data_IF_042851265176
#
_entry.id   IF_042851265176
#
_cell.length_a   1.000
_cell.length_b   1.000
_cell.length_c   1.000
_cell.angle_alpha   90.00
_cell.angle_beta   90.00
_cell.angle_gamma   90.00
#
_symmetry.space_group_name_H-M   'P 1'
#
loop_
_entity.id
_entity.type
_entity.pdbx_description
1 polymer ?
#
# COMPACT_ATOMS: atom_id res chain seq x y z
N UNK A 1 -15.07 44.07 18.38
CA UNK A 1 -16.71 44.82 17.78
C UNK A 1 -17.00 43.68 17.38
N UNK A 2 -18.48 42.76 17.67
CA UNK A 2 -19.68 42.23 16.98
C UNK A 2 -19.36 40.74 16.90
N UNK A 3 -19.63 39.77 17.87
CA UNK A 3 -20.27 38.60 17.69
C UNK A 3 -21.83 38.65 17.03
N UNK A 4 -21.36 37.32 16.41
CA UNK A 4 -22.98 36.90 16.10
C UNK A 4 -23.03 35.64 16.33
N UNK A 5 -23.97 35.41 16.97
CA UNK A 5 -24.47 33.91 17.30
C UNK A 5 -25.72 33.75 16.25
N UNK A 6 -26.00 32.33 16.20
CA UNK A 6 -27.49 31.96 15.68
C UNK A 6 -27.42 30.93 16.13
N UNK A 7 -28.38 30.32 16.67
CA UNK A 7 -29.13 29.33 17.68
C UNK A 7 -30.28 28.59 16.98
N UNK A 8 -30.95 27.40 17.44
CA UNK A 8 -31.96 26.70 17.31
C UNK A 8 -32.65 26.28 15.32
N UNK A 9 -33.05 25.47 15.02
CA UNK A 9 -33.56 24.72 15.85
C UNK A 9 -33.75 23.10 15.42
N UNK A 10 -34.45 22.02 16.76
CA UNK A 10 -35.09 20.70 17.01
C UNK A 10 -36.46 20.72 16.00
N UNK A 11 -36.57 19.81 14.90
CA UNK A 11 -37.89 19.14 14.70
C UNK A 11 -37.70 17.51 15.09
N UNK A 12 -38.55 17.60 16.32
CA UNK A 12 -39.00 16.30 16.49
C UNK A 12 -40.31 15.99 15.84
N UNK A 13 -39.82 14.15 15.46
CA UNK A 13 -40.96 13.77 14.75
C UNK A 13 -41.79 12.28 15.38
N UNK A 14 -42.45 11.96 16.20
CA UNK A 14 -43.08 11.14 16.87
C UNK A 14 -44.17 10.48 16.23
N UNK A 15 -43.57 9.21 15.94
CA UNK A 15 -44.79 8.06 14.82
C UNK A 15 -44.74 6.91 15.92
N UNK A 16 -45.62 6.99 16.47
CA UNK A 16 -46.35 5.80 17.29
C UNK A 16 -47.18 5.32 16.49
N UNK A 17 -46.75 3.64 15.80
CA UNK A 17 -47.23 2.67 15.79
C UNK A 17 -47.01 1.02 16.18
N UNK A 18 -48.26 0.85 17.18
CA UNK A 18 -48.16 -0.10 17.56
C UNK A 18 -48.82 -1.74 16.76
N UNK A 19 -48.47 -2.60 17.19
CA UNK A 19 -48.61 -4.11 16.57
C UNK A 19 -48.02 -4.89 16.17
N UNK A 20 -47.73 -6.34 17.08
CA UNK A 20 -47.38 -7.39 16.50
C UNK A 20 -46.20 -8.26 17.10
N UNK A 21 -46.77 -9.10 18.33
CA UNK A 21 -45.73 -9.91 18.81
C UNK A 21 -45.65 -10.81 17.63
N UNK A 22 -44.15 -11.54 17.94
CA UNK A 22 -43.68 -12.35 17.10
C UNK A 22 -42.28 -12.91 17.79
N UNK A 23 -42.36 -13.84 18.47
CA UNK A 23 -41.28 -14.41 19.39
C UNK A 23 -40.62 -15.39 18.48
N UNK A 24 -39.16 -14.66 18.15
CA UNK A 24 -38.62 -16.00 17.25
C UNK A 24 -37.64 -16.50 18.82
N UNK A 25 -37.36 -17.31 19.09
CA UNK A 25 -36.60 -18.01 19.77
C UNK A 25 -35.45 -17.98 19.47
N UNK A 26 -34.73 -17.35 19.02
CA UNK A 26 -32.84 -17.09 19.25
C UNK A 26 -32.05 -18.22 20.05
N UNK A 27 -32.11 -19.58 19.14
CA UNK A 27 -31.34 -20.47 19.54
C UNK A 27 -29.79 -20.11 20.34
N UNK A 28 -29.54 -21.44 20.86
CA UNK A 28 -28.41 -21.09 21.43
C UNK A 28 -27.08 -21.31 20.30
N UNK A 29 -26.65 -19.66 20.27
CA UNK A 29 -25.58 -19.84 19.31
C UNK A 29 -24.34 -20.96 19.01
N UNK A 30 -24.84 -21.58 18.05
CA UNK A 30 -23.74 -23.03 18.06
C UNK A 30 -21.99 -21.83 18.10
N UNK A 31 -21.14 -22.78 19.72
CA UNK A 31 -20.51 -22.33 19.95
C UNK A 31 -19.14 -22.30 18.76
N UNK A 32 -18.84 -21.72 18.20
CA UNK A 32 -18.04 -21.72 16.98
C UNK A 32 -16.72 -23.12 17.84
N UNK A 33 -16.26 -24.40 17.39
CA UNK A 33 -15.22 -25.09 17.10
C UNK A 33 -14.27 -24.69 16.23
N UNK A 34 -13.26 -24.33 16.44
CA UNK A 34 -12.27 -23.66 15.61
C UNK A 34 -11.16 -25.16 15.50
N UNK A 35 -11.05 -25.74 14.19
CA UNK A 35 -10.12 -26.89 14.26
C UNK A 35 -8.56 -26.82 15.15
N UNK A 36 -9.04 -27.84 15.44
CA UNK A 36 -7.98 -28.47 16.87
C UNK A 36 -6.88 -28.75 16.27
N UNK A 37 -5.68 -27.69 15.41
CA UNK A 37 -4.37 -28.31 15.46
C UNK A 37 -3.54 -26.87 15.91
N UNK A 38 -3.44 -26.34 16.89
CA UNK A 38 -2.42 -25.52 16.77
C UNK A 38 -2.19 -25.25 18.78
N UNK A 39 -0.79 -25.90 18.93
CA UNK A 39 -0.55 -25.17 20.08
C UNK A 39 0.04 -24.09 20.41
N UNK A 40 -0.84 -23.31 21.56
CA UNK A 40 -0.46 -22.16 22.00
C UNK A 40 0.77 -21.36 21.88
N UNK A 41 0.91 -20.00 21.54
CA UNK A 41 2.56 -19.74 20.92
C UNK A 41 3.58 -20.07 19.87
N UNK A 42 2.64 -21.25 19.00
CA UNK A 42 3.52 -21.72 17.72
C UNK A 42 2.93 -20.91 16.35
N UNK A 43 3.45 -21.94 15.67
CA UNK A 43 3.02 -21.39 14.11
C UNK A 43 1.57 -21.65 13.55
N UNK A 44 0.97 -20.74 13.15
CA UNK A 44 -0.86 -20.63 12.78
C UNK A 44 -1.18 -20.42 11.66
N UNK A 45 -1.59 -21.89 10.84
CA UNK A 45 -1.76 -21.64 9.62
C UNK A 45 -3.61 -21.45 9.45
N UNK A 46 -3.49 -20.39 8.70
CA UNK A 46 -5.69 -19.75 8.39
C UNK A 46 -5.33 -20.08 6.74
N UNK A 47 -6.59 -20.59 6.43
CA UNK A 47 -7.09 -20.65 5.18
C UNK A 47 -8.28 -19.79 5.29
N UNK A 48 -7.92 -18.47 3.84
CA UNK A 48 -9.40 -17.85 3.73
C UNK A 48 -9.38 -18.22 2.31
N UNK A 49 -10.90 -18.26 2.56
CA UNK A 49 -12.12 -18.64 0.91
C UNK A 49 -13.37 -17.67 1.19
N UNK A 50 -13.75 -17.20 -0.65
CA UNK A 50 -14.54 -17.00 -0.60
C UNK A 50 -16.08 -18.31 0.03
N UNK A 51 -16.77 -17.47 0.81
CA UNK A 51 -17.86 -18.20 1.74
C UNK A 51 -17.16 -19.47 2.36
N UNK A 52 -15.82 -19.73 2.74
CA UNK A 52 -15.32 -20.59 3.53
C UNK A 52 -15.21 -20.27 5.05
N UNK A 53 -15.05 -20.40 6.40
CA UNK A 53 -15.09 -20.72 7.21
C UNK A 53 -14.65 -19.21 8.20
N UNK A 54 -13.66 -18.88 7.15
CA UNK A 54 -12.63 -17.77 7.51
C UNK A 54 -12.70 -17.22 5.93
N UNK A 55 -13.56 -16.49 5.91
CA UNK A 55 -14.02 -15.48 4.43
C UNK A 55 -13.15 -14.24 4.34
N UNK A 56 -12.49 -13.87 5.22
CA UNK A 56 -11.73 -12.04 4.76
C UNK A 56 -10.14 -12.12 5.77
N UNK A 57 -9.44 -11.39 5.20
CA UNK A 57 -8.09 -11.12 6.05
C UNK A 57 -8.52 -10.81 7.26
N UNK A 58 -9.78 -9.84 7.74
CA UNK A 58 -9.96 -9.64 8.91
C UNK A 58 -9.98 -10.68 10.21
N UNK A 59 -10.67 -11.82 9.26
CA UNK A 59 -11.54 -12.94 10.20
C UNK A 59 -10.01 -13.39 10.40
N UNK A 60 -9.07 -14.07 9.17
CA UNK A 60 -8.01 -14.30 9.77
C UNK A 60 -6.88 -13.87 10.75
N UNK A 61 -6.86 -12.66 11.01
CA UNK A 61 -5.84 -11.97 11.83
C UNK A 61 -6.52 -11.99 13.14
N UNK A 62 -8.10 -12.29 13.52
CA UNK A 62 -8.86 -12.73 14.67
C UNK A 62 -8.36 -14.11 15.06
N UNK A 63 -8.32 -15.11 14.43
CA UNK A 63 -7.91 -16.16 14.27
C UNK A 63 -6.13 -16.38 14.66
N UNK A 64 -5.64 -16.01 14.11
CA UNK A 64 -3.84 -15.76 14.71
C UNK A 64 -3.89 -15.02 16.12
N UNK A 65 -4.62 -13.66 16.23
CA UNK A 65 -4.27 -13.12 17.86
C UNK A 65 -5.02 -14.16 18.38
N UNK A 66 -6.47 -14.77 18.29
CA UNK A 66 -6.99 -15.73 19.40
C UNK A 66 -6.11 -16.99 19.74
N UNK A 67 -5.22 -17.41 19.12
CA UNK A 67 -4.24 -18.16 18.65
C UNK A 67 -2.84 -18.26 19.71
N UNK A 68 -2.73 -16.81 20.00
CA UNK A 68 -1.53 -16.04 19.79
C UNK A 68 -0.29 -16.67 18.79
N UNK A 69 -0.87 -16.67 17.91
CA UNK A 69 0.51 -16.95 16.80
C UNK A 69 1.69 -16.07 16.88
N UNK A 70 2.61 -16.86 16.90
CA UNK A 70 4.08 -16.07 16.90
C UNK A 70 4.31 -15.96 14.97
N UNK A 71 4.25 -17.18 14.38
CA UNK A 71 4.41 -17.06 13.29
C UNK A 71 3.10 -17.62 12.52
N UNK A 72 2.24 -16.76 12.10
CA UNK A 72 0.61 -16.77 11.57
C UNK A 72 1.28 -17.10 9.60
N UNK A 73 0.81 -17.62 9.13
CA UNK A 73 0.25 -18.00 7.70
C UNK A 73 -0.77 -17.72 7.28
N UNK A 74 -1.52 -17.02 6.77
CA UNK A 74 -2.84 -16.78 5.96
C UNK A 74 -2.43 -17.44 4.29
N UNK A 75 -3.23 -18.51 4.14
CA UNK A 75 -3.16 -18.83 2.64
C UNK A 75 -4.50 -18.61 2.27
N UNK A 76 -4.10 -17.94 1.18
CA UNK A 76 -5.26 -17.18 0.60
C UNK A 76 -5.92 -18.39 -0.66
N UNK A 77 -7.64 -18.93 -0.69
CA UNK A 77 -7.52 -19.31 -1.78
C UNK A 77 -7.90 -18.84 -2.91
N UNK A 78 -7.62 -19.24 -4.01
CA UNK A 78 -8.29 -18.72 -5.26
C UNK A 78 -9.61 -18.09 -5.11
N UNK A 79 -9.81 -16.47 -5.92
CA UNK A 79 -10.80 -16.75 -6.04
C UNK A 79 -11.11 -15.25 -6.20
N UNK A 80 -12.35 -14.12 -6.16
CA UNK A 80 -12.36 -12.67 -6.11
C UNK A 80 -12.97 -12.55 -4.71
N UNK A 81 -12.48 -11.38 -4.10
CA UNK A 81 -12.29 -10.63 -2.59
C UNK A 81 -13.36 -9.94 -2.69
N UNK A 82 -14.66 -9.14 -3.10
CA UNK A 82 -15.31 -8.37 -3.40
C UNK A 82 -15.34 -6.84 -2.53
N UNK A 83 -14.83 -5.71 -2.85
CA UNK A 83 -15.00 -4.76 -1.48
C UNK A 83 -14.11 -4.71 -0.30
N UNK A 84 -13.36 -5.47 0.00
CA UNK A 84 -12.53 -5.98 1.18
C UNK A 84 -11.52 -5.04 1.28
N UNK A 85 -11.49 -3.96 2.52
CA UNK A 85 -10.04 -3.55 3.09
C UNK A 85 -9.69 -3.82 4.65
N UNK A 86 -8.85 -4.29 4.62
CA UNK A 86 -8.36 -4.34 6.56
C UNK A 86 -7.13 -3.67 7.00
N UNK A 87 -7.35 -3.18 8.43
CA UNK A 87 -6.35 -2.63 9.09
C UNK A 87 -5.99 -3.33 9.93
N UNK A 88 -4.86 -4.06 9.41
CA UNK A 88 -3.77 -5.44 10.06
C UNK A 88 -2.77 -4.59 11.19
N UNK A 89 -3.31 -5.09 12.69
CA UNK A 89 -2.48 -4.56 13.87
C UNK A 89 -2.10 -5.96 14.38
N UNK A 90 -2.81 -6.88 14.21
CA UNK A 90 -1.86 -8.17 14.82
C UNK A 90 -0.61 -8.66 14.45
N UNK A 91 0.35 -8.28 15.43
CA UNK A 91 1.51 -8.22 15.35
C UNK A 91 2.58 -8.60 16.32
N UNK A 92 2.58 -9.99 16.29
CA UNK A 92 3.31 -10.40 17.95
C UNK A 92 4.78 -9.84 17.65
N UNK A 93 5.75 -9.84 18.88
CA UNK A 93 7.10 -9.64 18.97
C UNK A 93 8.20 -10.61 18.32
N UNK A 94 8.45 -10.11 17.39
CA UNK A 94 9.83 -11.19 16.88
C UNK A 94 9.22 -11.82 15.71
N UNK A 95 8.10 -12.22 15.86
CA UNK A 95 7.46 -13.45 15.06
C UNK A 95 7.25 -12.59 13.70
N UNK A 96 6.54 -13.65 12.49
CA UNK A 96 6.26 -13.29 11.05
C UNK A 96 5.17 -13.22 10.62
N UNK A 97 4.07 -12.61 10.09
CA UNK A 97 3.06 -12.71 9.57
C UNK A 97 3.20 -13.14 7.79
N UNK A 98 2.55 -14.43 7.34
CA UNK A 98 3.17 -14.38 5.96
C UNK A 98 1.67 -14.89 5.45
N UNK A 99 0.80 -13.48 4.10
CA UNK A 99 -0.49 -13.66 3.63
C UNK A 99 0.32 -13.86 1.86
N UNK A 100 -0.20 -15.17 1.56
CA UNK A 100 0.23 -15.48 0.40
C UNK A 100 -1.22 -16.37 -0.55
N UNK A 101 -1.38 -16.31 -1.59
CA UNK A 101 -1.48 -16.88 -2.43
C UNK A 101 -1.67 -18.29 -1.95
N UNK A 102 -2.44 -19.26 -2.02
CA UNK A 102 -2.48 -20.78 -1.67
C UNK A 102 -1.99 -21.65 -3.18
N UNK A 103 -1.48 -22.55 -2.81
CA UNK A 103 -0.82 -22.90 -4.15
C UNK A 103 -2.11 -24.00 -5.16
N UNK A 104 -2.06 -24.05 -6.24
CA UNK A 104 -2.90 -24.89 -7.12
C UNK A 104 -4.16 -24.43 -6.83
N UNK A 105 -4.73 -23.30 -6.40
CA UNK A 105 -6.07 -22.99 -5.86
C UNK A 105 -6.53 -22.04 -6.88
N UNK A 106 -5.84 -21.46 -8.06
CA UNK A 106 -5.80 -20.97 -9.19
C UNK A 106 -5.41 -19.38 -8.55
N UNK A 107 -6.13 -18.00 -9.28
CA UNK A 107 -5.62 -16.70 -9.00
C UNK A 107 -6.15 -16.16 -7.68
N UNK A 108 -5.72 -15.30 -7.23
CA UNK A 108 -6.52 -14.73 -5.88
C UNK A 108 -6.37 -13.62 -6.71
N UNK A 109 -7.65 -12.49 -5.91
CA UNK A 109 -8.17 -11.20 -7.04
C UNK A 109 -8.35 -11.03 -5.59
N UNK A 110 -7.89 -9.37 -5.03
CA UNK A 110 -8.99 -8.87 -4.12
C UNK A 110 -9.21 -7.39 -4.98
N UNK A 111 -10.26 -7.30 -5.06
CA UNK A 111 -10.99 -6.44 -5.78
C UNK A 111 -12.09 -4.81 -5.28
N UNK A 112 -11.68 -3.96 -5.24
CA UNK A 112 -11.92 -3.15 -4.17
C UNK A 112 -13.63 -2.35 -4.91
N UNK A 113 -14.03 -2.65 -6.30
CA UNK A 113 -14.83 -2.10 -6.84
C UNK A 113 -14.92 -0.64 -7.00
N UNK A 114 -13.63 -0.34 -6.78
CA UNK A 114 -14.21 1.40 -6.99
C UNK A 114 -14.16 1.83 -5.41
N UNK A 115 -13.85 1.19 -4.24
CA UNK A 115 -13.68 1.68 -3.00
C UNK A 115 -12.21 2.34 -2.87
N UNK A 116 -12.34 3.36 -2.06
CA UNK A 116 -11.86 4.76 -1.75
C UNK A 116 -10.93 3.91 -0.31
N UNK A 117 -9.74 4.67 0.08
CA UNK A 117 -8.74 4.10 0.51
C UNK A 117 -7.77 3.04 -0.12
N UNK A 118 -7.14 1.94 0.94
CA UNK A 118 -5.64 0.86 0.64
C UNK A 118 -6.83 -0.22 0.69
N UNK A 119 -6.37 -1.25 0.26
CA UNK A 119 -6.60 -2.50 0.41
C UNK A 119 -6.20 -3.18 1.72
N UNK A 120 -4.89 -3.14 2.28
CA UNK A 120 -4.71 -3.65 3.75
C UNK A 120 -3.48 -2.37 4.37
N UNK A 121 -3.69 -2.01 5.41
CA UNK A 121 -2.89 -1.04 5.79
C UNK A 121 -2.57 -1.92 7.37
N UNK A 122 -1.55 -1.87 7.21
CA UNK A 122 -0.33 -2.77 8.01
C UNK A 122 0.13 -1.57 9.29
N UNK A 123 -0.40 -2.13 10.47
CA UNK A 123 0.15 -1.04 11.80
C UNK A 123 1.61 -1.55 12.28
N UNK A 124 2.29 -0.38 12.92
CA UNK A 124 3.58 -0.81 13.43
C UNK A 124 3.51 -1.74 14.78
N UNK A 125 4.57 -2.64 14.36
CA UNK A 125 4.44 -3.74 15.38
C UNK A 125 5.72 -4.38 15.06
N UNK A 126 6.14 -5.88 16.25
CA UNK A 126 7.00 -6.27 16.19
C UNK A 126 7.24 -7.58 15.15
N UNK A 127 6.24 -8.20 14.34
CA UNK A 127 6.40 -9.06 13.36
C UNK A 127 6.77 -8.42 12.40
N UNK A 128 7.43 -9.34 11.38
CA UNK A 128 7.51 -9.17 10.15
C UNK A 128 6.35 -9.70 9.20
N UNK A 129 5.67 -8.69 7.79
CA UNK A 129 4.81 -9.13 7.39
C UNK A 129 4.99 -9.20 5.94
N UNK A 130 4.83 -10.05 4.93
CA UNK A 130 5.14 -10.67 3.95
C UNK A 130 3.81 -10.73 2.99
N UNK A 131 4.04 -10.30 1.96
CA UNK A 131 2.83 -10.76 0.92
C UNK A 131 3.29 -11.12 -0.07
N UNK A 132 2.36 -11.63 -0.76
CA UNK A 132 3.13 -12.94 -2.34
C UNK A 132 1.95 -13.41 -2.96
N UNK A 133 1.80 -13.13 -4.11
CA UNK A 133 1.30 -13.83 -5.10
C UNK A 133 -0.19 -13.79 -5.39
N UNK A 134 -0.48 -12.45 -5.19
CA UNK A 134 -1.84 -11.61 -5.09
C UNK A 134 -2.22 -10.98 -5.96
N UNK A 135 -3.34 -10.45 -6.30
CA UNK A 135 -3.52 -9.44 -7.60
C UNK A 135 -4.13 -8.64 -6.61
N UNK A 136 -4.24 -6.96 -6.74
CA UNK A 136 -5.17 -6.07 -5.87
C UNK A 136 -5.52 -5.10 -6.78
N UNK A 137 -6.14 -4.60 -6.84
CA UNK A 137 -7.18 -3.95 -8.31
C UNK A 137 -8.45 -3.05 -7.59
N UNK A 138 -8.84 -2.00 -8.35
CA UNK A 138 -9.64 -0.99 -8.37
C UNK A 138 -10.11 -0.70 -6.47
N UNK A 139 -8.95 0.12 -6.15
CA UNK A 139 -8.67 0.50 -4.96
C UNK A 139 -8.15 2.36 -5.12
N UNK A 140 -8.64 3.17 -4.63
CA UNK A 140 -8.55 4.92 -4.68
C UNK A 140 -7.04 5.45 -4.18
N UNK A 141 -7.23 4.59 -2.62
CA UNK A 141 -5.75 5.45 -1.96
C UNK A 141 -4.21 4.50 -2.37
N UNK A 142 -4.29 3.16 -2.38
CA UNK A 142 -3.08 2.08 -3.05
C UNK A 142 -4.00 0.81 -3.04
N UNK A 143 -2.67 0.12 -2.92
CA UNK A 143 -3.08 -1.46 -2.14
C UNK A 143 -2.03 -1.55 -0.78
N UNK A 144 -1.22 -1.49 -0.73
CA UNK A 144 -0.86 -2.06 1.25
C UNK A 144 -0.44 -0.64 1.54
N UNK A 145 -0.87 -0.30 2.45
CA UNK A 145 0.06 1.04 3.54
C UNK A 145 0.76 0.32 4.44
N UNK A 146 1.94 0.28 4.56
CA UNK A 146 2.80 0.03 5.77
C UNK A 146 2.71 1.31 6.56
N UNK A 147 2.02 1.46 7.66
CA UNK A 147 1.60 2.30 8.54
C UNK A 147 2.39 2.85 10.06
N UNK A 148 3.51 3.12 9.81
CA UNK A 148 4.79 3.81 11.01
C UNK A 148 4.47 5.18 10.95
N UNK A 149 4.82 5.39 11.94
CA UNK A 149 4.74 7.02 12.39
C UNK A 149 6.70 7.36 12.80
N UNK A 150 7.08 7.96 12.51
CA UNK A 150 7.93 8.64 12.81
C UNK A 150 8.16 9.52 14.00
N UNK A 151 7.10 10.73 14.37
CA UNK A 151 7.27 11.23 15.53
C UNK A 151 6.88 10.35 17.12
N UNK A 152 6.02 9.30 16.52
CA UNK A 152 6.09 8.40 17.68
C UNK A 152 7.38 7.32 18.06
N UNK A 153 7.79 7.00 17.22
CA UNK A 153 9.29 5.81 16.87
C UNK A 153 8.50 4.59 16.72
N UNK A 154 6.88 5.03 16.10
CA UNK A 154 6.28 3.35 15.42
C UNK A 154 7.26 3.18 14.33
N UNK A 155 8.20 2.28 14.09
CA UNK A 155 8.56 1.25 13.12
C UNK A 155 8.26 0.23 12.76
N UNK A 156 7.73 -0.09 11.27
CA UNK A 156 7.40 -1.34 10.62
C UNK A 156 9.35 -2.10 10.22
N UNK A 157 9.47 -2.64 10.29
CA UNK A 157 11.13 -3.38 10.13
C UNK A 157 10.91 -4.89 9.83
N UNK A 158 11.39 -5.18 8.50
CA UNK A 158 11.37 -6.25 7.63
C UNK A 158 10.13 -6.65 7.54
N UNK A 159 10.28 -7.70 6.38
CA UNK A 159 9.19 -7.91 5.35
C UNK A 159 9.15 -7.92 3.96
N UNK A 160 8.28 -8.50 3.47
CA UNK A 160 8.19 -8.48 1.88
C UNK A 160 7.24 -8.15 0.89
N UNK A 161 7.47 -7.80 0.04
CA UNK A 161 5.86 -7.83 -1.53
C UNK A 161 6.48 -8.11 -2.32
N UNK A 162 6.23 -9.59 -2.46
CA UNK A 162 6.70 -10.24 -3.69
C UNK A 162 5.31 -10.81 -4.61
N UNK A 163 6.40 -11.11 -6.09
CA UNK A 163 5.10 -11.72 -7.24
C UNK A 163 3.77 -11.21 -6.90
N UNK A 164 3.65 -10.15 -6.53
CA UNK A 164 2.33 -9.29 -6.37
C UNK A 164 1.61 -8.87 -8.18
N UNK A 165 0.78 -8.30 -8.11
CA UNK A 165 0.14 -7.46 -9.55
C UNK A 165 -0.71 -6.01 -8.23
N UNK A 166 -0.37 -5.34 -8.79
CA UNK A 166 -1.11 -4.27 -8.38
C UNK A 166 -2.02 -3.51 -9.68
N UNK A 167 -3.09 -3.25 -10.21
CA UNK A 167 -3.49 -2.96 -10.94
C UNK A 167 -4.68 -1.84 -11.11
N UNK A 168 -4.68 -1.38 -11.79
CA UNK A 168 -6.07 -0.48 -11.82
C UNK A 168 -6.47 0.94 -10.85
N UNK A 169 -4.90 1.12 -10.36
CA UNK A 169 -5.64 1.83 -8.69
C UNK A 169 -5.51 3.44 -9.04
N UNK A 170 -6.04 4.00 -8.29
CA UNK A 170 -5.92 5.78 -8.37
C UNK A 170 -7.50 5.74 -8.99
N UNK A 171 -7.65 7.52 -8.71
CA UNK A 171 -9.07 7.96 -9.10
C UNK A 171 -9.43 7.46 -10.11
N UNK A 172 -9.01 7.18 -11.60
CA UNK A 172 -8.89 7.04 -12.51
C UNK A 172 -10.01 5.70 -12.75
N UNK A 173 -9.63 4.73 -11.45
CA UNK A 173 -10.31 3.23 -11.93
C UNK A 173 -11.18 3.44 -10.54
N UNK A 174 -11.68 3.80 -9.57
CA UNK A 174 -12.21 3.97 -8.15
C UNK A 174 -12.56 5.52 -8.10
N UNK A 175 -13.44 5.68 -6.77
CA UNK A 175 -14.06 6.87 -6.40
C UNK A 175 -13.26 7.16 -5.08
N UNK A 176 -12.69 8.17 -5.15
CA UNK A 176 -12.25 9.36 -4.00
C UNK A 176 -11.55 10.36 -4.37
N UNK A 177 -10.92 10.45 -3.35
CA UNK A 177 -10.26 12.27 -3.62
C UNK A 177 -8.61 12.02 -4.43
N UNK A 178 -7.95 10.76 -4.01
CA UNK A 178 -6.79 10.93 -4.51
C UNK A 178 -5.70 9.73 -4.19
N UNK A 179 -4.74 8.93 -5.18
CA UNK A 179 -4.26 7.80 -5.29
C UNK A 179 -3.04 8.47 -4.76
N UNK A 180 -2.46 7.22 -4.33
CA UNK A 180 -1.18 7.74 -3.18
C UNK A 180 0.11 6.75 -3.67
N UNK A 181 0.21 5.41 -3.62
CA UNK A 181 1.28 4.44 -3.65
C UNK A 181 0.15 2.81 -4.04
N UNK A 182 0.76 2.28 -4.93
CA UNK A 182 0.16 0.66 -4.57
C UNK A 182 0.94 -0.26 -3.17
N UNK A 183 2.01 0.76 -3.33
CA UNK A 183 2.78 0.04 -1.68
C UNK A 183 3.49 1.54 -1.22
N UNK A 184 2.62 1.67 -0.10
CA UNK A 184 3.04 3.07 0.64
C UNK A 184 3.91 2.61 1.90
N UNK A 185 4.74 3.58 2.44
CA UNK A 185 5.40 2.82 3.61
C UNK A 185 5.52 4.49 4.27
N UNK A 186 5.42 4.38 5.92
CA UNK A 186 5.66 5.40 6.56
C UNK A 186 6.13 4.54 7.37
N UNK A 187 7.61 5.07 8.09
CA UNK A 187 8.79 5.27 8.78
C UNK A 187 8.90 3.48 8.84
N UNK A 188 8.98 3.06 7.43
CA UNK A 188 9.34 1.56 7.45
C UNK A 188 10.75 1.25 6.88
N UNK A 189 11.00 0.19 7.43
CA UNK A 189 12.68 0.05 7.06
C UNK A 189 13.38 -1.46 7.12
N UNK A 190 13.75 -1.59 6.23
CA UNK A 190 14.75 -3.14 5.61
C UNK A 190 13.47 -3.80 5.21
N UNK A 191 12.58 -3.18 4.49
CA UNK A 191 11.71 -3.93 3.51
C UNK A 191 11.94 -4.41 2.09
N UNK A 192 11.37 -5.52 1.39
CA UNK A 192 11.60 -6.18 0.04
C UNK A 192 10.57 -5.93 -0.45
N UNK A 193 10.80 -4.82 -1.40
CA UNK A 193 9.05 -4.83 -3.00
C UNK A 193 9.94 -5.79 -4.20
N UNK A 194 9.77 -6.68 -4.22
CA UNK A 194 10.76 -7.98 -5.50
C UNK A 194 9.46 -8.60 -6.17
N UNK A 195 9.95 -8.43 -7.68
CA UNK A 195 9.54 -9.39 -8.73
C UNK A 195 7.72 -8.59 -8.52
N UNK A 196 7.54 -7.18 -8.62
CA UNK A 196 5.99 -6.65 -8.18
C UNK A 196 5.81 -6.50 -9.87
N UNK A 197 4.59 -6.80 -10.18
CA UNK A 197 3.63 -5.63 -11.33
C UNK A 197 2.76 -4.56 -11.17
N UNK A 198 3.36 -3.76 -11.52
CA UNK A 198 2.72 -2.02 -11.14
C UNK A 198 2.27 -2.03 -12.63
N UNK A 199 1.23 -1.46 -12.82
CA UNK A 199 -0.03 -1.70 -13.61
C UNK A 199 -1.04 -0.52 -13.95
N UNK A 200 -1.18 0.31 -14.89
CA UNK A 200 -2.08 1.02 -14.68
C UNK A 200 -2.85 1.80 -13.66
N UNK A 201 -1.39 2.75 -13.14
CA UNK A 201 -1.70 3.34 -11.27
C UNK A 201 -1.75 4.93 -11.94
N UNK A 202 -3.00 4.97 -11.56
CA UNK A 202 -3.51 6.79 -12.35
C UNK A 202 -4.71 7.07 -11.37
N UNK A 203 -4.20 8.64 -11.25
CA UNK A 203 -5.22 9.21 -10.93
C UNK A 203 -5.81 10.17 -12.07
N UNK A 204 -6.80 10.60 -11.81
CA UNK A 204 -7.96 11.16 -13.21
C UNK A 204 -7.91 12.48 -13.53
N UNK A 205 -7.00 13.56 -12.49
CA UNK A 205 -7.17 15.11 -12.72
C UNK A 205 -5.80 15.52 -13.03
N UNK A 206 -5.10 15.95 -13.78
CA UNK A 206 -3.99 16.97 -14.51
C UNK A 206 -2.97 17.17 -13.03
N UNK A 207 -3.97 17.81 -11.87
CA UNK A 207 -3.31 18.39 -10.64
C UNK A 207 -3.36 16.77 -9.64
N UNK A 208 -3.32 16.11 -10.16
CA UNK A 208 -2.95 14.40 -9.23
C UNK A 208 -2.56 13.78 -9.85
N UNK A 209 -2.34 13.45 -11.11
CA UNK A 209 -1.55 12.73 -11.82
C UNK A 209 0.02 12.53 -11.39
N UNK A 210 0.97 13.26 -10.62
CA UNK A 210 1.70 13.15 -10.15
C UNK A 210 2.50 12.64 -8.92
N UNK A 211 0.78 12.26 -8.20
CA UNK A 211 0.69 11.77 -6.40
C UNK A 211 0.43 10.13 -6.25
N UNK A 212 -0.34 9.53 -7.40
CA UNK A 212 0.12 7.99 -7.01
C UNK A 212 0.95 7.34 -8.12
N UNK A 213 1.97 6.61 -6.95
CA UNK A 213 3.73 5.73 -6.71
C UNK A 213 3.05 4.19 -7.19
N UNK A 214 3.85 3.71 -7.42
CA UNK A 214 4.04 1.91 -7.21
C UNK A 214 4.63 1.77 -5.85
N UNK A 215 5.33 2.56 -5.41
CA UNK A 215 6.32 2.38 -4.37
C UNK A 215 6.68 4.23 -4.00
N UNK A 216 6.13 4.17 -2.52
CA UNK A 216 6.19 5.56 -2.14
C UNK A 216 6.99 5.20 -0.58
N UNK A 217 8.43 5.72 -0.40
CA UNK A 217 8.73 5.93 1.10
C UNK A 217 8.56 6.94 1.37
N UNK A 218 7.90 7.45 2.61
CA UNK A 218 7.58 8.45 3.08
C UNK A 218 7.84 9.06 4.76
N UNK A 219 8.95 9.83 5.58
CA UNK A 219 8.58 10.10 6.91
C UNK A 219 9.77 9.25 7.31
N UNK A 220 10.93 8.90 6.70
CA UNK A 220 11.95 7.82 7.48
C UNK A 220 11.83 6.61 7.04
N UNK A 221 11.59 6.95 5.97
CA UNK A 221 11.09 5.11 5.37
C UNK A 221 12.43 4.73 4.92
N UNK A 222 13.66 3.60 4.94
CA UNK A 222 14.69 4.03 4.80
C UNK A 222 15.80 2.49 4.69
N UNK A 223 16.41 2.22 4.34
CA UNK A 223 17.56 1.06 3.86
C UNK A 223 16.44 -0.23 3.53
N UNK A 224 15.06 0.54 2.46
CA UNK A 224 14.32 -0.53 1.66
C UNK A 224 14.93 -0.44 0.47
N UNK A 225 14.61 -1.99 -0.40
CA UNK A 225 14.95 -2.32 -1.42
C UNK A 225 13.30 -2.70 -2.39
N UNK A 226 13.90 -2.21 -3.58
CA UNK A 226 12.90 -2.33 -4.63
C UNK A 226 13.31 -2.70 -5.87
N UNK A 227 13.39 -3.95 -6.25
CA UNK A 227 14.14 -4.85 -7.11
C UNK A 227 13.28 -5.85 -8.29
N UNK A 228 13.84 -5.93 -9.31
CA UNK A 228 13.04 -7.12 -10.22
C UNK A 228 11.99 -6.67 -10.96
N UNK A 229 11.30 -5.46 -10.35
CA UNK A 229 10.15 -5.17 -10.61
C UNK A 229 9.59 -4.46 -11.98
N UNK A 230 8.21 -4.79 -12.36
CA UNK A 230 8.09 -4.16 -13.69
C UNK A 230 6.85 -3.21 -13.27
N UNK A 231 7.00 -1.55 -13.59
CA UNK A 231 6.20 -0.77 -13.79
C UNK A 231 5.90 -0.40 -15.14
N UNK A 232 4.36 -0.26 -14.94
CA UNK A 232 3.76 -0.07 -16.23
C UNK A 232 2.63 1.01 -16.39
N UNK A 233 2.32 2.54 -17.35
CA UNK A 233 1.30 3.37 -16.73
C UNK A 233 0.92 3.78 -15.56
N UNK A 234 2.33 4.06 -14.65
CA UNK A 234 1.67 4.95 -13.47
C UNK A 234 1.69 6.79 -14.08
N UNK A 235 1.39 7.04 -13.66
CA UNK A 235 0.48 8.28 -13.66
C UNK A 235 1.78 9.47 -13.10
N UNK A 236 1.86 9.22 -11.88
CA UNK A 236 2.84 9.56 -11.07
C UNK A 236 4.58 9.12 -11.42
N UNK A 237 5.30 9.69 -10.56
CA UNK A 237 6.57 8.74 -10.64
C UNK A 237 6.44 7.47 -9.62
N UNK A 238 7.27 6.11 -10.72
CA UNK A 238 6.66 5.01 -10.52
C UNK A 238 7.56 4.69 -8.88
N UNK A 239 8.51 5.02 -8.12
CA UNK A 239 9.04 5.00 -7.14
C UNK A 239 9.31 6.62 -6.65
N UNK A 240 8.52 6.87 -5.46
CA UNK A 240 9.15 7.66 -4.80
C UNK A 240 9.95 7.67 -3.11
N UNK A 241 10.81 8.74 -2.92
CA UNK A 241 10.73 8.94 -1.37
C UNK A 241 10.41 10.35 -1.06
N UNK A 242 10.14 10.69 0.33
CA UNK A 242 10.31 11.97 1.08
C UNK A 242 10.45 12.05 2.41
N UNK A 243 10.63 13.39 2.91
CA UNK A 243 10.81 13.32 3.92
C UNK A 243 11.71 12.40 5.08
N UNK A 244 12.82 12.54 5.10
CA UNK A 244 14.39 11.53 5.44
C UNK A 244 14.19 10.46 4.99
N UNK A 245 13.55 9.75 4.64
CA UNK A 245 13.66 8.41 3.70
C UNK A 245 15.18 8.22 3.06
N UNK A 246 15.97 7.55 3.25
CA UNK A 246 17.52 7.52 3.37
C UNK A 246 17.77 6.20 2.72
N UNK A 247 18.90 5.77 2.27
CA UNK A 247 19.56 4.45 1.82
C UNK A 247 18.33 3.30 0.90
N UNK A 248 17.82 4.10 0.77
CA UNK A 248 16.31 3.01 -0.34
C UNK A 248 17.29 2.65 -1.41
N UNK A 249 17.03 1.44 -1.74
CA UNK A 249 17.41 0.84 -3.12
C UNK A 249 16.89 0.93 -4.31
N UNK A 250 16.61 1.22 -5.57
CA UNK A 250 16.16 0.91 -6.63
C UNK A 250 16.74 0.31 -7.53
N UNK A 251 16.60 -1.41 -7.65
CA UNK A 251 17.48 -1.62 -8.55
C UNK A 251 17.14 -2.72 -9.44
N UNK A 252 17.59 -2.88 -11.06
CA UNK A 252 17.14 -3.96 -11.47
C UNK A 252 15.68 -4.00 -12.24
N UNK A 253 14.87 -2.38 -12.07
CA UNK A 253 14.04 -2.47 -12.43
C UNK A 253 12.91 -2.27 -14.08
N UNK A 254 12.32 -2.76 -14.63
CA UNK A 254 11.86 -2.13 -15.94
C UNK A 254 10.70 -1.13 -15.64
N UNK A 255 10.89 0.10 -16.37
CA UNK A 255 10.16 1.14 -16.17
C UNK A 255 9.52 2.01 -18.04
N UNK A 256 8.22 1.45 -18.04
CA UNK A 256 7.64 1.38 -19.13
C UNK A 256 6.16 2.58 -18.79
N UNK A 257 5.97 3.50 -20.39
CA UNK A 257 5.12 4.79 -19.73
C UNK A 257 4.14 5.16 -18.75
N UNK A 258 5.89 5.18 -17.98
CA UNK A 258 5.55 5.81 -16.91
C UNK A 258 6.21 7.51 -16.05
N UNK A 259 6.25 7.49 -14.96
CA UNK A 259 7.16 8.72 -14.37
C UNK A 259 6.19 10.06 -14.87
N UNK A 260 6.24 11.23 -14.03
CA UNK A 260 5.74 12.33 -14.01
C UNK A 260 6.45 13.69 -13.69
N UNK A 261 7.54 13.21 -13.27
CA UNK A 261 9.01 13.86 -12.93
C UNK A 261 9.98 12.94 -12.90
N UNK A 262 10.08 11.94 -12.64
CA UNK A 262 11.07 11.23 -12.91
C UNK A 262 10.85 9.46 -13.10
N UNK A 263 11.81 8.74 -12.84
CA UNK A 263 11.42 6.94 -12.29
C UNK A 263 11.60 7.51 -10.90
N UNK A 264 12.89 7.76 -9.70
CA UNK A 264 12.82 7.60 -8.64
C UNK A 264 13.09 9.04 -8.25
N UNK A 265 11.68 9.65 -7.55
CA UNK A 265 12.10 11.02 -7.78
C UNK A 265 12.01 10.95 -5.34
N UNK A 266 12.98 12.14 -5.16
CA UNK A 266 12.78 12.88 -3.97
C UNK A 266 12.19 13.65 -3.66
N UNK A 267 11.57 14.19 -2.79
CA UNK A 267 10.59 15.26 -2.33
C UNK A 267 10.82 15.24 -0.99
N UNK A 268 11.11 17.07 -0.53
CA UNK A 268 11.11 17.51 0.78
C UNK A 268 9.99 18.32 1.05
N UNK A 269 9.07 17.84 2.04
CA UNK A 269 7.99 18.96 2.39
C UNK A 269 7.98 19.65 3.55
N UNK A 270 7.73 20.77 3.90
CA UNK A 270 7.63 21.42 4.90
C UNK A 270 7.63 20.93 6.43
N UNK A 271 6.64 20.17 6.17
CA UNK A 271 6.73 19.13 7.42
C UNK A 271 7.64 18.54 8.01
N UNK A 272 8.66 17.89 7.18
CA UNK A 272 10.12 17.11 7.89
C UNK A 272 10.92 18.56 7.18
N UNK A 273 11.88 18.72 7.89
CA UNK A 273 13.16 19.30 7.51
C UNK A 273 14.29 18.49 7.14
N UNK A 274 14.28 17.51 7.39
CA UNK A 274 15.37 16.51 7.43
C UNK A 274 15.24 15.81 5.59
N UNK A 275 16.57 15.73 5.44
CA UNK A 275 16.80 15.74 4.22
C UNK A 275 17.42 14.20 4.37
N UNK A 276 16.76 13.50 3.03
CA UNK A 276 17.13 11.57 2.98
C UNK A 276 18.48 12.01 2.77
N UNK A 277 19.00 11.04 2.41
CA UNK A 277 20.64 10.25 2.24
C UNK A 277 20.56 9.01 1.63
N UNK A 278 21.59 8.92 1.09
CA UNK A 278 22.14 7.60 -0.28
C UNK A 278 21.33 6.93 -0.25
N UNK A 279 19.96 7.23 -0.75
CA UNK A 279 19.38 6.86 -1.75
C UNK A 279 20.26 6.35 -3.15
N UNK A 280 19.41 5.41 -3.54
CA UNK A 280 20.47 4.88 -5.07
C UNK A 280 19.21 4.20 -6.24
N UNK A 281 19.99 4.48 -7.36
CA UNK A 281 19.28 4.35 -7.98
C UNK A 281 19.85 3.68 -9.29
N UNK A 282 20.28 2.15 -9.79
CA UNK A 282 21.01 1.60 -10.76
C UNK A 282 20.68 0.04 -11.43
N UNK A 283 21.17 -0.14 -12.15
CA UNK A 283 20.61 -1.32 -13.09
C UNK A 283 19.53 -1.25 -14.04
N UNK A 284 18.47 -0.42 -13.98
CA UNK A 284 17.03 -0.26 -13.54
C UNK A 284 17.01 -0.01 -15.40
N UNK A 285 16.10 -0.96 -16.81
CA UNK A 285 15.54 -0.29 -17.89
C UNK A 285 14.62 0.22 -17.79
N UNK A 286 14.49 1.31 -18.92
CA UNK A 286 13.27 2.53 -19.10
C UNK A 286 12.93 2.56 -20.04
N UNK A 287 12.03 2.54 -20.62
CA UNK A 287 11.17 3.15 -21.92
C UNK A 287 10.58 4.34 -21.90
N UNK A 288 9.25 4.73 -22.84
CA UNK A 288 8.48 5.64 -23.00
C UNK A 288 8.02 6.63 -21.56
N UNK A 289 8.41 7.64 -21.31
CA UNK A 289 7.18 8.23 -20.10
C UNK A 289 5.53 8.16 -20.51
N UNK A 290 4.86 8.46 -19.20
CA UNK A 290 3.69 8.54 -18.84
C UNK A 290 3.05 9.53 -20.07
N UNK A 291 2.00 9.19 -21.11
CA UNK A 291 1.40 10.47 -21.80
C UNK A 291 1.04 11.32 -21.21
N UNK A 292 1.68 12.57 -21.91
CA UNK A 292 1.17 13.41 -20.60
C UNK A 292 0.45 14.98 -21.72
N UNK A 293 -0.62 14.88 -21.90
CA UNK A 293 -1.54 15.79 -22.60
C UNK A 293 -0.98 16.99 -22.39
N UNK A 294 -0.66 17.81 -23.46
CA UNK A 294 -0.36 19.11 -23.50
C UNK A 294 1.93 19.46 -23.61
N UNK A 295 2.72 18.26 -22.91
CA UNK A 295 4.09 18.37 -22.82
C UNK A 295 4.48 17.53 -23.72
N UNK A 296 5.28 17.90 -24.24
CA UNK A 296 5.79 17.29 -25.32
C UNK A 296 7.31 16.72 -25.36
N UNK A 297 8.25 16.92 -24.29
CA UNK A 297 9.35 16.82 -23.62
C UNK A 297 9.88 16.52 -22.31
N UNK A 298 10.19 16.19 -21.29
CA UNK A 298 11.61 16.27 -20.40
C UNK A 298 11.95 15.03 -19.66
N UNK A 299 11.33 13.32 -19.83
CA UNK A 299 11.59 12.90 -19.50
C UNK A 299 12.98 12.07 -19.39
N UNK A 300 14.06 11.71 -18.96
CA UNK A 300 15.48 11.23 -19.51
C UNK A 300 15.57 9.69 -18.51
N UNK A 301 14.26 9.51 -18.42
CA UNK A 301 14.58 8.11 -16.90
C UNK A 301 14.88 8.42 -15.79
N UNK A 302 15.70 9.88 -15.85
CA UNK A 302 16.68 9.89 -14.11
C UNK A 302 15.90 10.10 -13.51
N UNK A 303 16.33 9.66 -12.30
CA UNK A 303 15.74 10.47 -10.84
C UNK A 303 15.59 11.79 -10.54
N UNK A 304 14.99 12.32 -9.96
CA UNK A 304 14.85 14.30 -9.64
C UNK A 304 14.41 14.41 -8.55
N UNK A 305 15.34 14.96 -7.87
CA UNK A 305 15.09 15.89 -6.77
C UNK A 305 14.11 17.00 -6.54
N UNK A 306 12.94 17.25 -5.92
CA UNK A 306 12.09 18.40 -6.26
C UNK A 306 12.63 20.06 -5.60
N UNK A 307 13.16 19.86 -4.56
CA UNK A 307 13.66 20.74 -3.99
C UNK A 307 14.62 21.43 -4.79
N UNK A 308 15.57 20.88 -5.70
CA UNK A 308 16.55 21.35 -6.46
C UNK A 308 15.98 22.71 -7.34
N UNK A 309 14.41 22.88 -7.73
CA UNK A 309 14.42 23.47 -8.54
C UNK A 309 14.66 25.25 -7.84
N UNK A 310 15.71 25.71 -7.49
CA UNK A 310 16.17 27.30 -7.10
C UNK A 310 15.88 27.58 -5.93
N UNK A 311 14.89 27.01 -5.29
CA UNK A 311 13.95 27.34 -3.60
C UNK A 311 14.86 26.87 -2.81
N UNK A 312 15.39 28.40 -1.78
CA UNK A 312 15.92 28.17 -0.35
C UNK A 312 15.38 26.95 0.44
N UNK A 313 16.33 25.91 0.49
CA UNK A 313 16.14 24.76 1.39
C UNK A 313 16.40 23.28 0.21
N UNK A 314 16.72 23.79 -0.79
CA UNK A 314 17.26 22.08 -1.19
C UNK A 314 18.33 21.68 -0.45
N UNK A 315 18.03 19.98 -0.14
CA UNK A 315 18.73 18.93 -0.12
C UNK A 315 20.04 19.25 -0.84
N UNK A 316 21.13 19.56 -0.04
CA UNK A 316 23.10 19.19 -0.24
C UNK A 316 23.90 18.09 0.45
N UNK A 317 24.58 17.54 0.55
CA UNK A 317 24.48 16.68 -1.14
C UNK A 317 23.01 16.13 -1.50
N UNK A 318 23.07 15.54 -2.88
CA UNK A 318 21.84 15.00 -3.34
C UNK A 318 21.11 13.75 -2.74
N UNK A 319 19.84 13.71 -2.44
CA UNK A 319 19.25 12.25 -1.48
C UNK A 319 19.43 11.22 -2.51
N UNK A 320 19.53 11.54 -3.86
CA UNK A 320 19.42 10.58 -5.02
C UNK A 320 21.25 10.05 -5.64
N UNK A 321 21.70 8.94 -5.23
CA UNK A 321 22.96 8.48 -6.02
C UNK A 321 22.34 7.67 -7.31
N UNK A 322 22.78 8.05 -8.52
CA UNK A 322 22.81 7.36 -9.95
C UNK A 322 23.90 6.82 -10.08
N UNK A 323 23.75 5.11 -10.54
CA UNK A 323 24.50 4.53 -11.07
C UNK A 323 24.30 3.89 -12.49
N UNK A 324 24.75 3.31 -13.25
CA UNK A 324 24.28 2.82 -14.83
C UNK A 324 22.63 2.79 -14.83
N UNK A 325 22.25 2.98 -15.57
CA UNK A 325 21.01 2.44 -16.14
C UNK A 325 20.50 2.43 -17.76
N UNK A 326 20.22 2.07 -18.31
CA UNK A 326 19.61 1.16 -19.17
C UNK A 326 18.48 1.89 -20.13
N UNK A 327 18.49 3.07 -21.45
CA UNK A 327 17.26 3.28 -22.32
C UNK A 327 16.88 1.95 -22.94
N UNK A 328 15.57 1.05 -22.76
CA UNK A 328 14.89 0.73 -23.55
C UNK A 328 13.46 0.52 -24.14
N UNK A 329 13.06 1.30 -24.38
CA UNK A 329 11.79 1.32 -25.17
C UNK A 329 10.90 0.27 -25.90
N UNK A 330 11.69 -0.70 -25.58
CA UNK A 330 10.73 -2.38 -26.08
C UNK A 330 11.03 -3.53 -25.18
N UNK A 331 11.91 -2.91 -23.99
CA UNK A 331 11.93 -3.94 -22.73
C UNK A 331 10.57 -4.27 -22.19
N UNK A 332 9.81 -5.44 -22.29
CA UNK A 332 8.56 -5.79 -21.67
C UNK A 332 8.95 -6.88 -20.56
#
# INVERSE_FOLDING_TARGET
MRRRGMLIGLAATVVAGAGGAGAAALGPGSLRTAPASATEGGSVVVHVAPGGEVASLEEAEKVLEERNAVDGVVLVRGGTYKNESVAWRYSPEGGSITIRAEPGTGRVVYDGRGRDGYWVTVRAGGARTHFSGITVQNYTAGGILFRGDKDAGERITGGSVRDMVFRRLGTRYAHGREGYGAVHMYNSWKMRIEDNHFQQLENRTAKTYSRIHGVYFSDGASENTVSGNSFSRVSGDPVRASDGASRNRVLGNRFQDTGWYGLFSYFRFPRDPVCGTGNYFAGNTYGKPYPRPGRRKSFKGQPVDWDKRGKPGACRPDPIKVGRNRYAPSAR
#
